data_IF_250318530851
#
_entry.id   IF_250318530851
#
_cell.length_a   1.000
_cell.length_b   1.000
_cell.length_c   1.000
_cell.angle_alpha   90.00
_cell.angle_beta   90.00
_cell.angle_gamma   90.00
#
_symmetry.space_group_name_H-M   'P 1'
#
loop_
_entity.id
_entity.type
_entity.pdbx_description
1 polymer ?
#
# COMPACT_ATOMS: atom_id res chain seq x y z
N UNK A 1 25.25 7.21 -0.43
CA UNK A 1 24.98 6.25 -1.31
C UNK A 1 25.78 5.25 -1.94
N UNK A 2 25.95 4.55 -2.61
CA UNK A 2 26.61 3.46 -3.55
C UNK A 2 26.46 3.44 -4.56
N UNK A 3 27.84 4.36 -5.12
CA UNK A 3 27.89 4.48 -6.60
C UNK A 3 28.02 3.25 -7.51
N UNK A 4 28.37 1.82 -7.21
CA UNK A 4 28.68 0.64 -8.00
C UNK A 4 27.10 0.02 -7.88
N UNK A 5 25.66 0.61 -7.51
CA UNK A 5 24.95 0.05 -7.24
C UNK A 5 23.21 0.31 -8.46
N UNK A 6 23.13 -0.43 -9.35
CA UNK A 6 21.85 -0.21 -10.20
C UNK A 6 20.83 -0.29 -9.74
N UNK A 7 19.35 0.11 -9.09
CA UNK A 7 18.63 -0.01 -8.67
C UNK A 7 17.05 -0.54 -9.68
N UNK A 8 16.63 -1.39 -9.91
CA UNK A 8 15.56 -1.84 -10.84
C UNK A 8 13.94 -1.93 -9.90
N UNK A 9 13.46 -1.06 -9.93
CA UNK A 9 11.79 -1.19 -9.35
C UNK A 9 11.24 -1.75 -10.51
N UNK A 10 10.58 -2.77 -10.32
CA UNK A 10 9.27 -3.92 -11.03
C UNK A 10 8.32 -3.55 -10.24
N UNK A 11 6.68 -3.34 -10.91
CA UNK A 11 5.61 -3.32 -10.44
C UNK A 11 5.11 -5.27 -9.79
N UNK A 12 4.35 -4.29 -8.71
CA UNK A 12 3.95 -6.03 -7.97
C UNK A 12 3.09 -6.87 -9.34
N UNK A 13 3.55 -8.03 -9.40
CA UNK A 13 2.71 -9.13 -10.43
C UNK A 13 2.74 -10.35 -10.01
N UNK A 14 1.77 -11.08 -10.98
CA UNK A 14 1.36 -12.25 -10.16
C UNK A 14 2.89 -13.24 -9.77
N UNK A 15 3.55 -13.04 -10.92
CA UNK A 15 4.73 -13.81 -10.46
C UNK A 15 5.46 -13.49 -9.49
N UNK A 16 5.55 -12.55 -9.05
CA UNK A 16 6.11 -12.13 -7.56
C UNK A 16 7.08 -13.22 -6.69
N UNK A 17 6.12 -13.47 -6.40
CA UNK A 17 6.56 -14.38 -5.89
C UNK A 17 6.85 -15.84 -6.20
N UNK A 18 6.82 -16.89 -7.10
CA UNK A 18 7.74 -17.46 -7.80
C UNK A 18 8.87 -16.61 -8.15
N UNK A 19 9.34 -15.29 -8.18
CA UNK A 19 10.82 -14.95 -8.61
C UNK A 19 11.13 -15.09 -7.42
N UNK A 20 11.01 -14.35 -6.40
CA UNK A 20 11.57 -14.10 -4.97
C UNK A 20 11.97 -16.04 -4.78
N UNK A 21 10.79 -16.86 -4.91
CA UNK A 21 11.27 -17.90 -4.62
C UNK A 21 12.99 -18.68 -5.46
N UNK A 22 12.49 -18.30 -6.60
CA UNK A 22 13.30 -18.88 -7.31
C UNK A 22 15.36 -17.98 -7.02
N UNK A 23 15.36 -16.49 -6.51
CA UNK A 23 16.06 -15.67 -6.55
C UNK A 23 16.15 -14.90 -7.18
N UNK A 24 15.56 -14.62 -8.27
CA UNK A 24 15.35 -13.83 -9.76
C UNK A 24 15.14 -12.60 -9.32
N UNK A 25 14.55 -12.35 -8.01
CA UNK A 25 14.45 -11.27 -7.50
C UNK A 25 15.22 -10.96 -6.09
N UNK A 26 15.68 -9.65 -5.85
CA UNK A 26 16.47 -9.45 -4.87
C UNK A 26 15.88 -9.41 -3.47
N UNK A 27 14.48 -7.96 -3.82
CA UNK A 27 13.79 -7.51 -2.56
C UNK A 27 12.51 -7.63 -3.02
N UNK A 28 11.07 -7.67 -2.32
CA UNK A 28 10.04 -7.17 -2.66
C UNK A 28 9.46 -6.53 -1.24
N UNK A 29 8.47 -5.50 -1.57
CA UNK A 29 7.75 -5.21 -0.47
C UNK A 29 6.09 -6.11 -0.17
N UNK A 30 6.05 -6.19 1.07
CA UNK A 30 4.62 -7.74 1.12
C UNK A 30 4.21 -7.01 2.25
N UNK A 31 2.63 -6.60 2.53
CA UNK A 31 2.07 -6.48 3.99
C UNK A 31 2.28 -7.87 4.54
N UNK A 32 2.24 -8.13 5.48
CA UNK A 32 2.48 -9.28 6.78
C UNK A 32 0.83 -9.73 6.50
N UNK A 33 -0.06 -9.62 5.98
CA UNK A 33 -1.06 -10.21 5.28
C UNK A 33 -0.86 -11.04 4.30
N UNK A 34 0.16 -11.05 3.41
CA UNK A 34 0.60 -11.55 2.08
C UNK A 34 1.28 -12.75 2.60
N UNK A 35 0.58 -13.78 1.70
CA UNK A 35 1.33 -15.10 2.22
C UNK A 35 2.87 -15.52 2.05
N UNK A 36 3.87 -16.01 2.19
CA UNK A 36 4.88 -16.01 1.85
C UNK A 36 5.14 -17.84 1.65
N UNK A 37 6.12 -17.60 0.42
CA UNK A 37 6.06 -19.20 -0.14
C UNK A 37 7.09 -19.99 0.47
N UNK A 38 7.17 -21.14 0.52
CA UNK A 38 8.34 -21.83 1.12
C UNK A 38 9.49 -21.43 0.22
N UNK A 39 10.91 -21.08 1.54
CA UNK A 39 12.39 -20.70 0.88
C UNK A 39 12.21 -18.62 0.92
N UNK A 40 11.18 -18.23 1.12
CA UNK A 40 11.04 -16.94 1.01
C UNK A 40 11.49 -16.53 3.05
N UNK A 41 12.38 -15.33 3.40
CA UNK A 41 12.35 -14.69 4.54
C UNK A 41 12.08 -13.08 4.50
N UNK A 42 11.50 -13.04 5.77
CA UNK A 42 10.51 -11.58 5.82
C UNK A 42 11.08 -10.87 7.08
N UNK A 43 11.26 -9.62 6.54
CA UNK A 43 11.45 -9.10 7.98
C UNK A 43 10.50 -7.85 8.14
N UNK A 44 10.43 -7.02 9.38
CA UNK A 44 9.18 -5.81 9.41
C UNK A 44 9.95 -4.44 8.91
N UNK A 45 9.72 -4.23 8.21
CA UNK A 45 10.09 -3.15 7.46
C UNK A 45 9.50 -1.55 8.15
N UNK A 46 8.56 -1.27 7.82
CA UNK A 46 7.36 -0.01 8.81
C UNK A 46 6.14 -0.28 8.95
N UNK A 47 5.45 0.13 9.84
CA UNK A 47 4.07 0.49 10.10
C UNK A 47 3.38 1.79 9.38
N UNK A 48 2.41 1.45 8.92
CA UNK A 48 1.11 2.80 8.24
C UNK A 48 -0.29 2.22 8.90
N UNK A 49 -1.08 3.60 8.52
CA UNK A 49 -2.23 2.91 8.94
C UNK A 49 -3.20 3.20 7.24
N UNK A 50 -4.15 2.73 6.85
CA UNK A 50 -5.62 3.00 6.18
C UNK A 50 -5.46 4.44 6.06
N UNK A 51 -6.29 5.37 5.16
CA UNK A 51 -6.60 6.44 5.19
C UNK A 51 -8.20 6.32 3.61
N UNK A 52 -9.02 6.97 4.37
CA UNK A 52 -10.03 7.38 3.25
C UNK A 52 -9.40 8.71 2.71
N UNK A 53 -9.48 8.57 1.12
CA UNK A 53 -9.03 9.56 0.50
C UNK A 53 -10.22 10.12 -0.85
N UNK A 54 -10.26 11.82 -0.70
CA UNK A 54 -11.01 12.40 -1.50
C UNK A 54 -10.58 13.34 -1.91
N UNK A 55 -10.96 14.58 -2.99
CA UNK A 55 -10.86 15.24 -3.20
C UNK A 55 -11.34 16.34 -1.98
N UNK A 56 -10.77 17.38 -1.76
CA UNK A 56 -10.98 18.67 -0.70
C UNK A 56 -12.65 18.80 -1.08
N UNK A 57 -12.58 19.22 -2.36
CA UNK A 57 -13.59 19.58 -2.89
C UNK A 57 -15.22 18.18 -2.55
N UNK A 58 -15.24 17.37 -2.08
CA UNK A 58 -15.91 16.05 -2.21
C UNK A 58 -17.33 16.57 -1.50
N UNK A 59 -18.51 16.35 -2.04
CA UNK A 59 -19.80 16.61 -1.22
C UNK A 59 -19.61 16.13 -0.10
N UNK A 60 -19.34 15.21 0.66
CA UNK A 60 -19.21 14.61 1.77
C UNK A 60 -17.62 14.64 2.98
N UNK A 61 -17.38 15.70 2.09
CA UNK A 61 -15.75 16.40 3.09
C UNK A 61 -15.75 16.67 4.00
N UNK A 62 -17.03 17.53 4.67
CA UNK A 62 -17.45 18.15 5.64
C UNK A 62 -17.99 16.52 7.19
N UNK A 63 -18.20 15.36 6.24
CA UNK A 63 -19.62 14.40 7.08
C UNK A 63 -18.37 14.08 8.29
N UNK A 64 -18.52 13.47 9.11
CA UNK A 64 -18.19 12.31 9.56
C UNK A 64 -18.79 10.93 9.01
N UNK A 65 -17.21 9.96 8.50
CA UNK A 65 -18.38 8.76 7.91
C UNK A 65 -18.23 7.67 8.45
N UNK A 66 -19.54 6.73 8.21
CA UNK A 66 -19.79 5.78 8.47
C UNK A 66 -19.42 4.92 7.60
N UNK A 67 -19.62 3.01 7.91
CA UNK A 67 -19.45 2.25 6.94
C UNK A 67 -20.27 2.55 6.17
N UNK A 68 -21.79 2.95 6.25
CA UNK A 68 -22.87 3.19 5.29
C UNK A 68 -22.32 4.11 4.14
N UNK A 69 -21.64 5.07 4.65
CA UNK A 69 -21.29 6.18 3.83
C UNK A 69 -20.33 5.54 2.70
N UNK A 70 -19.41 4.74 3.43
CA UNK A 70 -18.40 3.99 2.50
C UNK A 70 -18.47 3.28 1.49
N UNK A 71 -19.78 2.50 1.39
CA UNK A 71 -20.48 1.83 0.52
C UNK A 71 -21.27 2.36 -0.38
N UNK A 72 -21.62 4.01 -0.37
CA UNK A 72 -22.45 4.50 -0.90
C UNK A 72 -21.58 5.55 -2.03
N UNK A 73 -20.71 5.89 -1.76
CA UNK A 73 -19.22 6.27 -2.85
C UNK A 73 -18.69 5.01 -4.12
N UNK A 74 -18.71 5.84 -5.16
CA UNK A 74 -17.71 5.48 -6.44
C UNK A 74 -16.67 4.90 -5.15
N UNK A 75 -15.83 3.65 -5.45
CA UNK A 75 -14.28 3.68 -5.22
C UNK A 75 -13.33 3.71 -6.20
N UNK A 76 -11.98 4.29 -5.95
CA UNK A 76 -10.32 3.74 -6.90
C UNK A 76 -9.88 2.75 -5.92
N UNK A 77 -10.32 1.41 -6.84
CA UNK A 77 -9.30 0.55 -5.90
C UNK A 77 -8.12 0.55 -6.62
N UNK A 78 -7.36 -0.46 -5.75
CA UNK A 78 -5.76 -0.81 -5.96
C UNK A 78 -5.66 -1.99 -6.00
N UNK A 79 -5.81 -2.96 -6.99
CA UNK A 79 -5.24 -4.28 -6.89
C UNK A 79 -3.61 -4.50 -7.46
N UNK A 80 -3.20 -5.05 -6.80
CA UNK A 80 -1.62 -5.39 -7.29
C UNK A 80 -1.76 -6.68 -8.28
N UNK A 81 -2.46 -7.47 -7.97
CA UNK A 81 -2.46 -8.47 -8.48
C UNK A 81 -3.88 -8.73 -9.95
N UNK A 82 -4.60 -7.71 -9.57
CA UNK A 82 -5.85 -7.66 -10.37
C UNK A 82 -6.89 -8.80 -10.39
N UNK A 83 -6.69 -8.71 -9.38
CA UNK A 83 -7.94 -10.31 -8.56
C UNK A 83 -9.49 -8.54 -8.09
N UNK A 84 -8.90 -8.15 -7.99
CA UNK A 84 -9.74 -7.02 -7.34
C UNK A 84 -10.59 -7.03 -6.25
N UNK A 85 -10.08 -8.15 -5.62
CA UNK A 85 -10.50 -8.58 -4.19
C UNK A 85 -9.43 -8.23 -2.98
N UNK A 86 -9.43 -7.45 -1.93
CA UNK A 86 -8.64 -7.06 -0.96
C UNK A 86 -8.95 -7.71 0.68
N UNK A 87 -8.21 -8.00 1.30
CA UNK A 87 -8.65 -8.06 2.79
C UNK A 87 -9.79 -6.94 3.32
N UNK A 88 -8.96 -5.95 3.05
CA UNK A 88 -10.28 -5.20 3.78
C UNK A 88 -11.89 -5.18 2.67
N UNK A 89 -12.42 -5.49 1.63
CA UNK A 89 -13.43 -5.91 0.94
C UNK A 89 -13.89 -7.12 1.75
N UNK A 90 -12.93 -8.02 1.99
CA UNK A 90 -13.71 -9.25 2.87
C UNK A 90 -14.23 -8.89 4.42
N UNK A 91 -13.55 -8.06 4.48
CA UNK A 91 -14.10 -7.29 6.28
C UNK A 91 -15.29 -6.47 6.11
N UNK A 92 -15.32 -5.92 5.17
CA UNK A 92 -16.44 -4.70 4.41
C UNK A 92 -17.66 -5.54 4.66
N UNK A 93 -17.34 -6.70 3.42
CA UNK A 93 -18.35 -7.46 3.05
C UNK A 93 -19.03 -8.56 4.59
N UNK A 94 -18.10 -8.76 5.95
CA UNK A 94 -18.20 -9.23 6.68
C UNK A 94 -19.56 -8.27 7.53
N UNK A 95 -18.99 -6.96 7.32
CA UNK A 95 -20.03 -6.37 8.14
C UNK A 95 -21.35 -5.34 7.17
N UNK A 96 -21.56 -6.35 6.09
CA UNK A 96 -22.57 -5.72 5.22
C UNK A 96 -22.39 -4.64 4.40
N UNK A 97 -21.19 -4.62 3.97
CA UNK A 97 -20.47 -3.29 3.29
C UNK A 97 -19.91 -4.00 1.98
N UNK A 98 -20.36 -3.05 0.77
CA UNK A 98 -19.88 -3.29 -0.74
C UNK A 98 -18.96 -1.92 -1.09
N UNK A 99 -18.20 -2.06 -1.59
CA UNK A 99 -17.52 -1.57 -2.44
C UNK A 99 -18.20 -1.56 -3.81
N UNK A 100 -18.35 -0.22 -4.67
CA UNK A 100 -18.70 0.06 -6.20
C UNK A 100 -17.40 0.69 -6.57
N UNK A 101 -16.48 -0.56 -7.27
CA UNK A 101 -15.67 0.43 -7.89
C UNK A 101 -15.16 0.62 -9.47
N UNK A 102 -15.53 2.13 -9.41
CA UNK A 102 -15.52 2.76 -10.79
C UNK A 102 -14.24 2.71 -11.61
N UNK A 103 -12.95 2.82 -11.16
CA UNK A 103 -11.97 2.12 -11.37
C UNK A 103 -11.11 1.27 -10.50
N UNK A 104 -10.18 0.49 -11.26
CA UNK A 104 -9.20 -0.24 -10.48
C UNK A 104 -7.89 -0.19 -11.57
N UNK A 105 -6.47 -0.16 -10.69
CA UNK A 105 -5.63 0.38 -10.89
C UNK A 105 -4.60 -0.19 -10.52
N UNK A 106 -3.25 -0.63 -10.55
CA UNK A 106 -2.19 -1.02 -9.88
C UNK A 106 -1.32 0.19 -9.53
N UNK A 107 -1.46 1.61 -9.91
CA UNK A 107 -1.08 2.60 -9.63
C UNK A 107 -1.32 3.24 -8.86
N UNK A 108 -1.02 3.58 -7.99
CA UNK A 108 -1.25 4.24 -6.44
C UNK A 108 -1.53 6.08 -7.00
N UNK A 109 -0.46 6.67 -7.79
CA UNK A 109 -0.47 7.79 -8.20
C UNK A 109 -1.58 8.01 -9.39
N UNK A 110 -1.91 7.08 -9.97
CA UNK A 110 -2.99 7.32 -11.29
C UNK A 110 -4.32 7.08 -10.00
N UNK A 111 -4.14 6.37 -8.96
CA UNK A 111 -5.24 6.39 -7.95
C UNK A 111 -5.99 7.67 -7.47
N UNK A 112 -4.49 8.46 -6.86
CA UNK A 112 -4.63 9.57 -6.27
C UNK A 112 -5.06 10.87 -7.35
N UNK A 113 -4.35 10.77 -8.53
CA UNK A 113 -5.00 11.61 -10.17
C UNK A 113 -6.58 11.68 -10.47
N UNK A 114 -6.84 10.29 -9.98
CA UNK A 114 -8.45 10.01 -10.42
C UNK A 114 -8.91 10.32 -9.09
N UNK A 115 -9.18 10.29 -8.22
CA UNK A 115 -9.55 10.53 -7.13
C UNK A 115 -9.68 12.39 -7.13
N UNK A 116 -8.55 12.92 -6.70
CA UNK A 116 -8.76 14.50 -7.02
C UNK A 116 -9.61 15.34 -8.04
N UNK A 117 -9.51 14.75 -9.56
CA UNK A 117 -10.75 14.44 -10.37
C UNK A 117 -12.14 14.24 -10.42
N UNK A 118 -12.59 13.93 -9.32
CA UNK A 118 -13.45 12.80 -9.17
C UNK A 118 -14.54 13.15 -7.68
N UNK A 119 -15.79 12.75 -8.14
CA UNK A 119 -16.30 12.38 -6.65
C UNK A 119 -16.16 10.71 -6.32
N UNK A 120 -15.44 10.28 -6.56
CA UNK A 120 -14.75 9.20 -6.41
C UNK A 120 -13.79 8.69 -5.34
N UNK A 121 -14.11 8.23 -4.01
CA UNK A 121 -12.75 7.85 -3.04
C UNK A 121 -11.51 6.89 -3.14
N UNK A 122 -11.06 6.94 -2.43
CA UNK A 122 -10.21 5.52 -2.16
C UNK A 122 -9.68 5.42 -0.71
N UNK A 123 -8.97 3.68 -0.58
CA UNK A 123 -8.87 3.68 0.57
C UNK A 123 -7.02 3.26 0.37
N UNK A 124 -5.86 3.52 0.91
CA UNK A 124 -4.51 3.28 0.72
C UNK A 124 -4.07 3.96 2.19
N UNK A 125 -2.58 3.96 1.96
CA UNK A 125 -1.54 4.18 2.78
C UNK A 125 -1.89 5.54 3.52
N UNK A 126 -2.36 6.06 4.66
CA UNK A 126 -2.22 7.41 4.88
C UNK A 126 -0.78 8.52 4.53
N UNK A 127 0.09 7.89 4.74
CA UNK A 127 1.14 8.23 4.82
C UNK A 127 1.35 9.04 3.16
N UNK A 128 1.22 7.71 2.66
CA UNK A 128 1.50 7.71 0.69
C UNK A 128 0.56 8.66 0.24
N UNK A 129 -0.76 8.58 1.08
CA UNK A 129 -1.97 9.89 0.72
C UNK A 129 -1.56 11.58 0.86
N UNK A 130 -1.11 11.58 2.27
CA UNK A 130 -0.21 12.73 2.55
C UNK A 130 0.63 13.22 2.18
N UNK A 131 1.55 12.41 1.88
CA UNK A 131 2.84 13.07 0.84
C UNK A 131 2.31 14.06 -0.58
N UNK A 132 0.96 13.07 -1.31
CA UNK A 132 0.61 13.49 -2.22
C UNK A 132 -0.98 14.38 -2.19
N UNK A 133 -1.01 15.08 -0.68
CA UNK A 133 -2.51 15.53 -0.44
C UNK A 133 -2.39 16.98 -1.45
N UNK A 134 -1.51 17.67 -1.34
CA UNK A 134 -1.17 18.89 -2.09
C UNK A 134 -1.67 18.77 -3.56
N UNK A 135 -0.49 18.05 -4.36
CA UNK A 135 -0.09 17.88 -5.39
C UNK A 135 -1.82 17.75 -6.32
N UNK A 136 -2.56 16.57 -5.66
CA UNK A 136 -3.68 16.35 -6.49
C UNK A 136 -5.07 16.65 -5.57
N UNK A 137 -4.69 17.90 -4.63
CA UNK A 137 -5.79 18.58 -3.85
C UNK A 137 -6.94 17.45 -3.27
N UNK A 138 -5.74 16.96 -2.37
CA UNK A 138 -6.87 15.68 -1.90
C UNK A 138 -6.95 16.04 -0.23
N UNK A 139 -8.10 15.67 0.05
CA UNK A 139 -8.52 15.61 2.22
C UNK A 139 -8.36 13.88 2.17
N UNK A 140 -7.68 14.03 3.41
CA UNK A 140 -6.96 12.86 4.09
C UNK A 140 -7.89 12.61 5.38
N UNK A 141 -8.71 11.51 5.59
CA UNK A 141 -9.32 11.56 6.92
C UNK A 141 -9.10 10.16 7.39
N UNK A 142 -9.34 9.65 8.51
CA UNK A 142 -9.36 8.43 9.17
C UNK A 142 -10.58 7.44 7.94
N UNK A 143 -10.46 6.37 7.90
CA UNK A 143 -11.35 5.16 7.68
C UNK A 143 -12.69 4.96 8.08
N UNK A 144 -13.90 4.93 8.24
CA UNK A 144 -15.08 4.45 8.62
C UNK A 144 -14.47 3.02 9.88
N UNK A 145 -13.80 2.53 10.05
CA UNK A 145 -13.74 1.24 10.85
C UNK A 145 -12.25 0.86 11.53
N UNK A 146 -12.26 0.41 12.66
CA UNK A 146 -11.21 0.09 13.21
C UNK A 146 -10.05 -0.54 12.74
N UNK A 147 -8.91 -0.69 13.36
CA UNK A 147 -8.19 -1.93 12.69
C UNK A 147 -7.49 -1.01 11.07
N UNK A 148 -7.33 -0.26 11.28
CA UNK A 148 -6.85 0.36 10.11
C UNK A 148 -5.19 0.51 9.90
N UNK A 149 -4.63 -0.61 10.79
CA UNK A 149 -3.14 -0.44 10.75
C UNK A 149 -2.66 -1.05 9.16
N UNK A 150 -1.17 -1.54 8.88
CA UNK A 150 -0.65 -1.97 7.56
C UNK A 150 0.65 -2.03 8.21
N UNK A 151 0.90 -3.56 8.44
CA UNK A 151 2.33 -3.69 8.56
C UNK A 151 3.24 -3.60 7.10
N UNK A 152 4.18 -3.32 6.89
CA UNK A 152 5.12 -3.23 5.65
C UNK A 152 6.31 -4.00 5.88
N UNK A 153 6.54 -5.04 5.38
CA UNK A 153 7.94 -6.17 5.47
C UNK A 153 8.45 -6.00 3.84
N UNK A 154 9.95 -6.29 4.24
CA UNK A 154 11.21 -6.23 2.93
C UNK A 154 10.83 -8.39 3.25
N UNK A 155 11.14 -8.80 2.06
CA UNK A 155 10.92 -9.93 1.44
C UNK A 155 12.10 -10.35 0.58
N UNK A 156 12.71 -11.41 1.01
CA UNK A 156 13.32 -11.86 0.33
C UNK A 156 13.85 -13.39 0.21
N UNK A 157 14.65 -14.21 -0.86
CA UNK A 157 14.64 -15.87 -1.17
C UNK A 157 15.66 -15.73 0.14
N UNK A 158 15.71 -17.32 0.81
CA UNK A 158 16.48 -17.47 1.93
C UNK A 158 17.61 -17.84 0.67
N UNK A 159 17.93 -18.34 -0.63
CA UNK A 159 19.39 -18.62 -1.56
C UNK A 159 19.82 -17.54 -1.02
N UNK A 160 19.30 -16.00 -1.13
CA UNK A 160 20.20 -14.89 -0.75
C UNK A 160 20.54 -14.23 -0.02
N UNK A 161 20.33 -14.92 1.46
CA UNK A 161 20.34 -14.17 3.04
C UNK A 161 21.24 -14.29 2.94
N UNK A 162 23.01 -15.12 2.47
CA UNK A 162 24.43 -14.84 2.92
C UNK A 162 24.56 -14.11 1.85
N UNK A 163 24.23 -13.22 1.01
CA UNK A 163 24.53 -11.87 0.10
C UNK A 163 24.98 -10.68 0.91
N UNK A 164 26.10 -10.47 1.21
CA UNK A 164 26.23 -9.05 1.70
C UNK A 164 26.41 -7.86 1.22
N UNK A 165 25.64 -8.07 -0.15
CA UNK A 165 25.21 -6.91 -0.58
C UNK A 165 23.76 -6.37 -0.42
N UNK A 166 22.84 -7.19 -0.65
CA UNK A 166 21.40 -7.34 -0.29
C UNK A 166 21.41 -7.37 1.31
N UNK A 167 22.22 -7.94 2.19
CA UNK A 167 22.36 -7.72 3.64
C UNK A 167 22.49 -6.26 3.71
N UNK A 168 23.59 -5.50 3.35
CA UNK A 168 23.96 -3.92 3.74
C UNK A 168 21.96 -3.37 3.36
N UNK A 169 21.68 -3.59 2.07
CA UNK A 169 20.80 -3.03 1.02
C UNK A 169 19.45 -3.38 2.02
N UNK A 170 19.19 -4.29 2.51
CA UNK A 170 18.11 -4.21 3.79
C UNK A 170 18.29 -3.87 5.36
N UNK A 171 19.62 -3.38 5.69
CA UNK A 171 20.20 -2.28 6.59
C UNK A 171 19.70 -1.05 6.41
N UNK A 172 20.28 -0.71 5.19
CA UNK A 172 19.56 1.01 4.74
C UNK A 172 18.50 0.92 4.75
N UNK A 173 17.59 -0.24 3.58
CA UNK A 173 16.38 0.31 3.64
C UNK A 173 15.52 0.15 5.45
N UNK A 174 15.90 -0.31 6.24
CA UNK A 174 15.35 -0.09 7.26
C UNK A 174 15.70 1.00 8.64
N UNK A 175 16.43 1.86 8.17
CA UNK A 175 17.49 3.11 8.20
C UNK A 175 16.69 3.96 7.80
N UNK A 176 16.31 4.05 6.83
CA UNK A 176 15.68 4.93 6.16
C UNK A 176 14.23 4.85 6.19
N UNK A 177 13.44 3.86 6.41
CA UNK A 177 12.08 3.33 7.11
C UNK A 177 12.50 4.10 8.97
N UNK A 178 13.07 3.96 9.44
CA UNK A 178 13.21 4.57 10.90
C UNK A 178 13.33 5.81 10.97
N UNK A 179 13.94 6.54 9.82
CA UNK A 179 14.17 8.28 9.65
C UNK A 179 13.27 8.55 9.45
N UNK A 180 12.18 8.13 8.61
CA UNK A 180 10.87 8.30 7.89
C UNK A 180 9.52 8.29 9.31
N UNK A 181 10.07 7.22 9.94
CA UNK A 181 8.95 7.21 11.30
C UNK A 181 9.08 8.32 12.04
N UNK A 182 10.62 9.14 12.33
CA UNK A 182 10.55 10.08 13.53
C UNK A 182 10.26 11.43 12.88
N UNK A 183 9.74 11.35 11.98
CA UNK A 183 9.64 12.72 11.04
C UNK A 183 8.42 13.15 11.36
N UNK A 184 7.52 12.47 11.83
CA UNK A 184 5.76 12.44 12.39
C UNK A 184 5.51 12.57 13.76
N UNK A 185 6.72 12.41 14.37
CA UNK A 185 6.44 12.41 16.05
C UNK A 185 6.71 14.25 16.66
#
# INVERSE_FOLDING_TARGET
>A
AAPGIDLRVQGYGPELIARIERGDLDLAFATSATPLPPGAMSAPLTRDRLALVMRRGHPAAANDWTLADYGRWAHVGISLLGDGASDLDARLAAAGVRRRFALVTPYFTAALAAVGGSDCVTTLSARFAEFYADRFDLLVKPPPFADSDININIVWSDLRNGDPVLAWFRALLTEVAVALNQDES
#
